data_IF_308667532786
#
_entry.id   IF_308667532786
#
_cell.length_a   1.000
_cell.length_b   1.000
_cell.length_c   1.000
_cell.angle_alpha   90.00
_cell.angle_beta   90.00
_cell.angle_gamma   90.00
#
_symmetry.space_group_name_H-M   'P 1'
#
loop_
_entity.id
_entity.type
_entity.pdbx_description
1 polymer ?
2 water ?
#
# COMPACT_ATOMS: atom_id res chain seq x y z
N UNK A 1 5.19 9.64 -7.52
CA UNK A 1 6.12 8.66 -8.16
C UNK A 1 5.52 8.01 -9.41
N UNK A 2 6.39 7.35 -10.16
CA UNK A 2 5.99 6.70 -11.40
C UNK A 2 5.14 5.47 -11.11
N UNK A 3 4.06 5.31 -11.87
CA UNK A 3 3.19 4.15 -11.79
C UNK A 3 3.51 3.23 -12.96
N UNK A 4 3.69 1.95 -12.67
CA UNK A 4 3.97 0.96 -13.72
C UNK A 4 2.76 0.81 -14.63
N UNK A 5 1.59 0.54 -14.07
CA UNK A 5 0.39 0.37 -14.86
C UNK A 5 -0.84 0.60 -14.02
N UNK A 6 -1.88 1.11 -14.67
CA UNK A 6 -3.20 1.33 -14.08
C UNK A 6 -4.19 0.79 -15.08
N UNK A 7 -5.18 0.04 -14.60
CA UNK A 7 -6.04 -0.64 -15.55
C UNK A 7 -7.30 -1.15 -14.88
N UNK A 8 -8.39 -1.10 -15.63
CA UNK A 8 -9.69 -1.58 -15.18
C UNK A 8 -10.16 -2.66 -16.16
N UNK A 9 -10.56 -3.81 -15.63
CA UNK A 9 -11.30 -4.78 -16.43
C UNK A 9 -12.75 -4.76 -15.99
N UNK A 10 -13.66 -4.16 -16.75
CA UNK A 10 -15.04 -4.03 -16.26
C UNK A 10 -15.75 -5.31 -15.87
N UNK A 11 -15.58 -6.38 -16.65
CA UNK A 11 -16.30 -7.64 -16.43
C UNK A 11 -15.32 -8.79 -16.62
N UNK A 12 -14.48 -9.05 -15.64
CA UNK A 12 -13.50 -10.12 -15.80
C UNK A 12 -14.16 -11.46 -16.01
N UNK A 13 -13.60 -12.24 -16.94
CA UNK A 13 -14.07 -13.59 -17.18
C UNK A 13 -13.96 -14.44 -15.92
N UNK A 14 -14.93 -15.32 -15.73
CA UNK A 14 -14.96 -16.14 -14.52
C UNK A 14 -13.70 -16.98 -14.38
N UNK A 15 -13.09 -17.40 -15.50
CA UNK A 15 -11.87 -18.18 -15.46
C UNK A 15 -10.73 -17.37 -14.87
N UNK A 16 -10.70 -16.07 -15.14
CA UNK A 16 -9.67 -15.21 -14.57
C UNK A 16 -9.81 -15.17 -13.06
N UNK A 17 -11.03 -14.94 -12.58
CA UNK A 17 -11.26 -14.89 -11.14
C UNK A 17 -11.05 -16.25 -10.49
N UNK A 18 -11.27 -17.35 -11.23
CA UNK A 18 -11.06 -18.67 -10.66
C UNK A 18 -9.57 -19.00 -10.52
N UNK A 19 -8.77 -18.56 -11.49
CA UNK A 19 -7.38 -18.99 -11.57
C UNK A 19 -6.38 -18.01 -10.96
N UNK A 20 -6.73 -16.73 -10.84
CA UNK A 20 -5.79 -15.73 -10.35
C UNK A 20 -6.29 -15.17 -9.02
N UNK A 21 -5.37 -14.70 -8.15
CA UNK A 21 -5.76 -14.25 -6.80
C UNK A 21 -6.32 -12.83 -6.78
N UNK A 22 -7.51 -12.68 -7.35
CA UNK A 22 -8.08 -11.35 -7.55
C UNK A 22 -9.30 -11.09 -6.65
N UNK A 23 -9.47 -11.90 -5.62
CA UNK A 23 -10.37 -11.60 -4.53
C UNK A 23 -11.83 -11.98 -4.73
N UNK A 24 -12.17 -12.64 -5.84
CA UNK A 24 -13.55 -12.94 -6.14
C UNK A 24 -13.66 -14.36 -6.71
N UNK A 25 -13.22 -15.35 -5.93
CA UNK A 25 -13.32 -16.74 -6.38
C UNK A 25 -14.78 -17.06 -6.71
N UNK A 26 -15.09 -17.49 -7.93
CA UNK A 26 -16.49 -17.79 -8.26
C UNK A 26 -17.04 -18.85 -7.31
N UNK A 27 -18.26 -18.61 -6.85
CA UNK A 27 -18.92 -19.49 -5.93
C UNK A 27 -18.78 -19.07 -4.48
N UNK A 28 -17.86 -18.15 -4.17
CA UNK A 28 -17.64 -17.70 -2.79
C UNK A 28 -18.59 -16.55 -2.44
N UNK A 29 -19.88 -16.86 -2.41
CA UNK A 29 -20.89 -15.88 -2.01
C UNK A 29 -22.04 -16.60 -1.31
N UNK A 30 -22.80 -15.84 -0.47
CA UNK A 30 -23.96 -16.37 0.26
C UNK A 30 -25.13 -16.71 -0.72
N UNK A 31 -25.16 -16.11 -1.95
CA UNK A 31 -26.25 -16.32 -2.93
C UNK A 31 -25.78 -17.03 -4.20
N UNK A 32 -24.51 -17.42 -4.23
CA UNK A 32 -23.99 -18.26 -5.29
C UNK A 32 -24.72 -19.60 -5.29
N UNK A 33 -25.06 -20.06 -6.47
CA UNK A 33 -25.74 -21.34 -6.62
C UNK A 33 -25.64 -21.91 -8.03
N UNK A 38 -21.52 -10.81 -14.57
CA UNK A 38 -22.11 -10.30 -13.33
C UNK A 38 -21.04 -10.11 -12.26
N UNK A 39 -19.84 -10.58 -12.53
CA UNK A 39 -18.74 -10.42 -11.59
C UNK A 39 -18.42 -8.94 -11.38
N UNK A 40 -17.86 -8.64 -10.20
CA UNK A 40 -17.39 -7.30 -9.91
C UNK A 40 -16.31 -6.87 -10.91
N UNK A 41 -16.29 -5.58 -11.23
CA UNK A 41 -15.17 -5.04 -11.99
C UNK A 41 -13.87 -5.12 -11.18
N UNK A 42 -12.75 -4.97 -11.88
CA UNK A 42 -11.42 -5.19 -11.33
C UNK A 42 -10.52 -4.00 -11.64
N UNK A 43 -10.03 -3.34 -10.62
CA UNK A 43 -9.06 -2.27 -10.75
C UNK A 43 -7.72 -2.72 -10.19
N UNK A 44 -6.65 -2.24 -10.82
CA UNK A 44 -5.31 -2.66 -10.45
C UNK A 44 -4.37 -1.50 -10.66
N UNK A 45 -3.53 -1.24 -9.66
CA UNK A 45 -2.47 -0.25 -9.78
C UNK A 45 -1.16 -0.94 -9.41
N UNK A 46 -0.22 -0.93 -10.34
CA UNK A 46 1.07 -1.57 -10.18
C UNK A 46 2.17 -0.52 -10.05
N UNK A 47 3.01 -0.67 -9.03
CA UNK A 47 4.12 0.23 -8.73
C UNK A 47 5.36 -0.59 -8.41
N UNK A 48 6.53 -0.09 -8.82
CA UNK A 48 7.79 -0.58 -8.29
C UNK A 48 8.08 0.19 -7.00
N UNK A 49 7.26 -0.11 -6.00
CA UNK A 49 7.29 0.59 -4.75
C UNK A 49 6.12 0.25 -3.85
N UNK A 50 6.42 -0.38 -2.71
CA UNK A 50 5.35 -0.67 -1.75
C UNK A 50 4.68 0.60 -1.26
N UNK A 51 5.46 1.66 -1.05
CA UNK A 51 4.88 2.88 -0.48
C UNK A 51 3.88 3.51 -1.45
N UNK A 52 4.26 3.61 -2.72
CA UNK A 52 3.32 4.12 -3.72
C UNK A 52 2.09 3.26 -3.85
N UNK A 53 2.25 1.94 -3.73
CA UNK A 53 1.12 1.02 -3.81
C UNK A 53 0.16 1.25 -2.65
N UNK A 54 0.69 1.36 -1.42
CA UNK A 54 -0.17 1.58 -0.28
C UNK A 54 -0.94 2.89 -0.43
N UNK A 55 -0.25 3.95 -0.84
CA UNK A 55 -0.91 5.24 -1.05
C UNK A 55 -1.98 5.11 -2.13
N UNK A 56 -1.65 4.49 -3.27
CA UNK A 56 -2.64 4.24 -4.31
C UNK A 56 -3.84 3.49 -3.73
N UNK A 57 -3.58 2.45 -2.95
CA UNK A 57 -4.67 1.64 -2.42
C UNK A 57 -5.56 2.45 -1.48
N UNK A 58 -4.95 3.28 -0.63
CA UNK A 58 -5.71 4.09 0.30
C UNK A 58 -6.58 5.10 -0.45
N UNK A 59 -5.99 5.79 -1.43
CA UNK A 59 -6.76 6.70 -2.25
C UNK A 59 -7.92 5.99 -2.93
N UNK A 60 -7.70 4.76 -3.42
CA UNK A 60 -8.74 4.07 -4.18
C UNK A 60 -9.96 3.80 -3.29
N UNK A 61 -9.74 3.33 -2.07
CA UNK A 61 -10.86 2.92 -1.24
C UNK A 61 -11.53 4.14 -0.60
N UNK A 62 -10.83 5.26 -0.52
CA UNK A 62 -11.45 6.49 -0.05
C UNK A 62 -12.24 7.20 -1.15
N UNK A 63 -11.95 6.89 -2.40
CA UNK A 63 -12.51 7.62 -3.53
C UNK A 63 -13.82 7.02 -4.02
N UNK A 64 -14.09 5.77 -3.70
CA UNK A 64 -15.22 5.10 -4.32
C UNK A 64 -15.55 3.83 -3.55
N UNK A 65 -16.74 3.29 -3.84
CA UNK A 65 -17.26 2.09 -3.19
C UNK A 65 -16.61 0.88 -3.85
N UNK A 66 -15.33 0.70 -3.55
CA UNK A 66 -14.56 -0.45 -4.01
C UNK A 66 -13.99 -1.14 -2.78
N UNK A 67 -13.66 -2.42 -2.94
CA UNK A 67 -13.02 -3.19 -1.89
C UNK A 67 -11.58 -3.49 -2.31
N UNK A 68 -10.62 -3.11 -1.49
CA UNK A 68 -9.25 -3.56 -1.66
C UNK A 68 -9.13 -4.98 -1.15
N UNK A 69 -8.82 -5.92 -2.05
CA UNK A 69 -8.85 -7.33 -1.71
C UNK A 69 -7.48 -7.87 -1.34
N UNK A 70 -6.42 -7.13 -1.61
CA UNK A 70 -5.08 -7.58 -1.34
C UNK A 70 -4.13 -6.94 -2.34
N UNK A 71 -2.88 -7.41 -2.31
CA UNK A 71 -1.89 -6.96 -3.26
C UNK A 71 -1.10 -8.17 -3.74
N UNK A 72 -0.50 -8.01 -4.90
CA UNK A 72 0.24 -9.07 -5.56
C UNK A 72 1.72 -8.69 -5.62
N UNK A 73 2.59 -9.61 -5.23
CA UNK A 73 4.03 -9.41 -5.21
C UNK A 73 4.67 -10.30 -6.26
N UNK A 74 5.35 -9.70 -7.23
CA UNK A 74 5.97 -10.42 -8.33
C UNK A 74 7.50 -10.35 -8.27
N UNK A 75 8.04 -9.86 -7.16
CA UNK A 75 9.47 -9.71 -7.01
C UNK A 75 10.01 -8.48 -7.69
N UNK A 76 11.31 -8.28 -7.50
CA UNK A 76 11.97 -7.16 -8.13
C UNK A 76 11.55 -5.81 -7.62
N UNK A 77 10.81 -5.77 -6.51
CA UNK A 77 10.23 -4.54 -6.02
C UNK A 77 8.84 -4.24 -6.56
N UNK A 78 8.28 -5.12 -7.37
CA UNK A 78 6.99 -4.83 -8.02
C UNK A 78 5.84 -5.35 -7.18
N UNK A 79 4.83 -4.50 -6.98
CA UNK A 79 3.62 -4.87 -6.26
C UNK A 79 2.41 -4.25 -6.94
N UNK A 80 1.28 -4.94 -6.86
CA UNK A 80 0.04 -4.49 -7.48
C UNK A 80 -1.07 -4.45 -6.43
N UNK A 81 -1.77 -3.32 -6.35
CA UNK A 81 -2.95 -3.18 -5.49
C UNK A 81 -4.19 -3.52 -6.28
N UNK A 82 -5.09 -4.33 -5.71
CA UNK A 82 -6.23 -4.89 -6.44
C UNK A 82 -7.51 -4.48 -5.75
N UNK A 83 -8.40 -3.79 -6.46
CA UNK A 83 -9.70 -3.42 -5.94
C UNK A 83 -10.82 -3.98 -6.80
N UNK A 84 -11.96 -4.22 -6.14
CA UNK A 84 -13.14 -4.83 -6.75
C UNK A 84 -14.38 -4.02 -6.37
N UNK A 85 -15.26 -3.82 -7.35
CA UNK A 85 -16.49 -3.08 -7.12
C UNK A 85 -17.25 -2.94 -8.42
N UNK A 86 -18.27 -2.08 -8.42
CA UNK A 86 -18.96 -1.85 -9.68
C UNK A 86 -18.08 -1.07 -10.65
N UNK A 87 -18.41 -1.18 -11.94
CA UNK A 87 -17.54 -0.65 -13.00
C UNK A 87 -17.22 0.82 -12.75
N UNK A 88 -18.25 1.64 -12.56
CA UNK A 88 -18.01 3.08 -12.45
C UNK A 88 -17.17 3.40 -11.21
N UNK A 89 -17.46 2.70 -10.12
CA UNK A 89 -16.70 2.89 -8.88
C UNK A 89 -15.24 2.52 -9.08
N UNK A 90 -14.99 1.44 -9.80
CA UNK A 90 -13.61 1.02 -9.99
C UNK A 90 -12.86 2.01 -10.87
N UNK A 91 -13.53 2.57 -11.88
CA UNK A 91 -12.87 3.55 -12.75
C UNK A 91 -12.52 4.81 -11.96
N UNK A 92 -13.47 5.31 -11.14
CA UNK A 92 -13.19 6.46 -10.31
C UNK A 92 -12.09 6.14 -9.31
N UNK A 93 -12.12 4.93 -8.74
CA UNK A 93 -11.15 4.60 -7.71
C UNK A 93 -9.74 4.58 -8.27
N UNK A 94 -9.56 3.93 -9.43
CA UNK A 94 -8.23 3.81 -9.99
C UNK A 94 -7.71 5.14 -10.49
N UNK A 95 -8.58 6.03 -10.99
CA UNK A 95 -8.14 7.36 -11.36
C UNK A 95 -7.58 8.10 -10.16
N UNK A 96 -8.24 8.00 -9.01
CA UNK A 96 -7.78 8.70 -7.82
C UNK A 96 -6.53 8.05 -7.28
N UNK A 97 -6.47 6.73 -7.35
CA UNK A 97 -5.28 6.03 -6.91
C UNK A 97 -4.08 6.37 -7.75
N UNK A 98 -4.26 6.47 -9.07
CA UNK A 98 -3.16 6.88 -9.94
C UNK A 98 -2.67 8.27 -9.54
N UNK A 99 -3.59 9.21 -9.34
CA UNK A 99 -3.19 10.58 -8.96
C UNK A 99 -2.45 10.58 -7.62
N UNK A 100 -2.94 9.82 -6.65
CA UNK A 100 -2.28 9.77 -5.35
C UNK A 100 -0.88 9.16 -5.45
N UNK A 101 -0.73 8.09 -6.23
CA UNK A 101 0.61 7.51 -6.39
C UNK A 101 1.55 8.49 -7.07
N UNK A 102 1.03 9.32 -7.99
CA UNK A 102 1.88 10.31 -8.66
C UNK A 102 2.41 11.33 -7.66
N UNK A 103 1.72 11.54 -6.54
CA UNK A 103 2.15 12.51 -5.54
C UNK A 103 3.17 11.97 -4.56
N UNK A 104 3.37 10.66 -4.49
CA UNK A 104 4.29 10.09 -3.51
C UNK A 104 5.72 10.43 -3.89
N UNK A 105 6.53 10.76 -2.89
CA UNK A 105 7.93 11.07 -3.09
C UNK A 105 8.86 10.33 -2.14
N UNK B 1 22.36 7.63 1.75
CA UNK B 1 21.99 6.90 0.52
C UNK B 1 20.61 7.30 0.00
N UNK B 2 20.34 6.96 -1.26
CA UNK B 2 19.07 7.31 -1.86
C UNK B 2 17.93 6.51 -1.24
N UNK B 3 16.81 7.19 -0.99
CA UNK B 3 15.59 6.59 -0.49
C UNK B 3 14.62 6.45 -1.65
N UNK B 4 13.85 5.36 -1.67
CA UNK B 4 12.84 5.19 -2.73
C UNK B 4 11.65 6.10 -2.49
N UNK B 5 11.15 6.12 -1.26
CA UNK B 5 9.95 6.90 -0.95
C UNK B 5 9.86 7.06 0.56
N UNK B 6 9.36 8.21 0.97
CA UNK B 6 9.04 8.50 2.35
C UNK B 6 7.63 9.05 2.32
N UNK B 7 6.72 8.47 3.10
CA UNK B 7 5.33 8.89 2.97
C UNK B 7 4.60 8.75 4.29
N UNK B 8 3.60 9.60 4.46
CA UNK B 8 2.73 9.58 5.64
C UNK B 8 1.29 9.51 5.16
N UNK B 9 0.53 8.61 5.76
CA UNK B 9 -0.92 8.55 5.57
C UNK B 9 -1.55 8.91 6.97
N UNK B 10 -2.12 10.10 7.08
CA UNK B 10 -2.60 10.50 8.43
C UNK B 10 -3.75 9.65 8.96
N UNK B 11 -4.69 9.25 8.12
CA UNK B 11 -5.86 8.47 8.56
C UNK B 11 -6.17 7.36 7.55
N UNK B 12 -5.44 6.25 7.59
CA UNK B 12 -5.66 5.18 6.61
C UNK B 12 -7.07 4.62 6.68
N UNK B 13 -7.57 4.22 5.51
CA UNK B 13 -8.84 3.52 5.44
C UNK B 13 -8.74 2.19 6.17
N UNK B 14 -9.82 1.84 6.87
CA UNK B 14 -9.88 0.58 7.59
C UNK B 14 -9.63 -0.60 6.66
N UNK B 15 -10.02 -0.50 5.37
CA UNK B 15 -9.77 -1.57 4.40
C UNK B 15 -8.29 -1.73 4.13
N UNK B 16 -7.50 -0.65 4.19
CA UNK B 16 -6.08 -0.75 3.97
C UNK B 16 -5.41 -1.47 5.15
N UNK B 17 -5.86 -1.18 6.37
CA UNK B 17 -5.26 -1.84 7.52
C UNK B 17 -5.67 -3.31 7.62
N UNK B 18 -6.80 -3.68 7.02
CA UNK B 18 -7.27 -5.04 7.08
C UNK B 18 -6.61 -5.89 6.01
N UNK B 19 -6.40 -5.31 4.83
CA UNK B 19 -5.95 -6.07 3.68
C UNK B 19 -4.44 -6.11 3.57
N UNK B 20 -3.74 -5.15 4.16
CA UNK B 20 -2.31 -5.02 4.00
C UNK B 20 -1.59 -5.14 5.34
N UNK B 21 -0.33 -5.62 5.34
CA UNK B 21 0.39 -5.94 6.58
C UNK B 21 1.11 -4.72 7.18
N UNK B 22 0.33 -3.88 7.87
CA UNK B 22 0.80 -2.57 8.34
C UNK B 22 0.66 -2.42 9.85
N UNK B 23 0.45 -3.52 10.56
CA UNK B 23 0.58 -3.56 12.01
C UNK B 23 -0.62 -3.08 12.79
N UNK B 24 -1.78 -2.85 12.15
CA UNK B 24 -2.97 -2.37 12.83
C UNK B 24 -4.22 -3.05 12.27
N UNK B 25 -4.26 -4.37 12.36
CA UNK B 25 -5.43 -5.12 11.95
C UNK B 25 -6.66 -4.58 12.68
N UNK B 26 -7.67 -4.11 11.98
CA UNK B 26 -8.87 -3.59 12.66
C UNK B 26 -9.51 -4.66 13.53
N UNK B 27 -9.77 -4.30 14.78
CA UNK B 27 -10.34 -5.19 15.75
C UNK B 27 -9.36 -5.76 16.75
N UNK B 28 -8.06 -5.59 16.52
CA UNK B 28 -7.03 -6.08 17.43
C UNK B 28 -6.70 -5.01 18.47
N UNK B 29 -7.75 -4.57 19.17
CA UNK B 29 -7.66 -3.52 20.19
C UNK B 29 -6.74 -2.37 19.81
N UNK B 39 -7.53 5.34 14.93
CA UNK B 39 -6.88 4.94 13.68
C UNK B 39 -5.51 5.61 13.55
N UNK B 40 -4.47 4.86 13.88
CA UNK B 40 -3.12 5.42 13.91
C UNK B 40 -2.69 5.89 12.52
N UNK B 41 -1.95 7.00 12.48
CA UNK B 41 -1.28 7.41 11.26
C UNK B 41 -0.28 6.33 10.86
N UNK B 42 0.07 6.31 9.57
CA UNK B 42 0.97 5.35 8.98
C UNK B 42 2.16 6.15 8.41
N UNK B 43 3.37 5.70 8.74
CA UNK B 43 4.56 6.27 8.11
C UNK B 43 5.42 5.16 7.52
N UNK B 44 5.91 5.40 6.31
CA UNK B 44 6.67 4.39 5.61
C UNK B 44 7.91 4.99 4.97
N UNK B 45 9.00 4.22 4.98
CA UNK B 45 10.24 4.59 4.33
C UNK B 45 10.73 3.36 3.58
N UNK B 46 10.85 3.47 2.27
CA UNK B 46 11.27 2.40 1.40
C UNK B 46 12.68 2.71 0.92
N UNK B 47 13.54 1.72 0.97
CA UNK B 47 14.95 1.88 0.63
C UNK B 47 15.35 0.66 -0.16
N UNK B 48 16.12 0.84 -1.23
CA UNK B 48 16.76 -0.31 -1.86
C UNK B 48 18.03 -0.63 -1.09
N UNK B 49 17.84 -1.12 0.12
CA UNK B 49 18.95 -1.33 1.02
C UNK B 49 18.49 -1.64 2.43
N UNK B 50 18.77 -2.87 2.88
CA UNK B 50 18.43 -3.25 4.25
C UNK B 50 19.12 -2.36 5.26
N UNK B 51 20.41 -2.05 5.05
CA UNK B 51 21.13 -1.23 6.03
C UNK B 51 20.48 0.13 6.15
N UNK B 52 20.16 0.78 5.02
CA UNK B 52 19.54 2.10 5.08
C UNK B 52 18.16 2.06 5.72
N UNK B 53 17.41 1.00 5.47
CA UNK B 53 16.10 0.85 6.08
C UNK B 53 16.19 0.67 7.58
N UNK B 54 17.19 -0.06 8.06
CA UNK B 54 17.32 -0.27 9.49
C UNK B 54 17.70 1.03 10.20
N UNK B 55 18.62 1.81 9.60
CA UNK B 55 18.98 3.10 10.18
C UNK B 55 17.79 4.04 10.20
N UNK B 56 17.02 4.05 9.12
CA UNK B 56 15.83 4.91 9.09
C UNK B 56 14.84 4.50 10.17
N UNK B 57 14.60 3.20 10.29
CA UNK B 57 13.70 2.68 11.31
C UNK B 57 14.16 3.09 12.70
N UNK B 58 15.46 2.93 12.98
CA UNK B 58 15.99 3.30 14.28
C UNK B 58 15.81 4.79 14.55
N UNK B 59 16.13 5.63 13.55
CA UNK B 59 15.94 7.06 13.74
C UNK B 59 14.47 7.41 13.92
N UNK B 60 13.57 6.68 13.26
CA UNK B 60 12.15 6.97 13.38
C UNK B 60 11.64 6.78 14.81
N UNK B 61 11.91 5.61 15.40
CA UNK B 61 11.39 5.32 16.73
C UNK B 61 12.11 6.13 17.80
N UNK B 62 13.28 6.68 17.50
CA UNK B 62 13.94 7.55 18.46
C UNK B 62 13.44 8.99 18.37
N UNK B 63 12.94 9.41 17.21
CA UNK B 63 12.65 10.82 16.98
C UNK B 63 11.27 11.21 17.49
N UNK B 64 10.36 10.25 17.58
CA UNK B 64 9.01 10.59 18.01
C UNK B 64 8.32 9.36 18.58
N UNK B 65 7.12 9.54 19.11
CA UNK B 65 6.43 8.43 19.76
C UNK B 65 5.77 7.66 18.62
N UNK B 66 6.46 6.71 17.97
CA UNK B 66 5.88 5.79 17.01
C UNK B 66 6.41 4.41 17.34
N UNK B 67 5.64 3.43 16.90
CA UNK B 67 6.11 2.05 16.88
C UNK B 67 6.57 1.51 15.51
N UNK B 68 7.76 0.95 15.46
CA UNK B 68 8.11 0.12 14.30
C UNK B 68 7.30 -1.17 14.37
N UNK B 69 6.43 -1.40 13.39
CA UNK B 69 5.64 -2.62 13.44
C UNK B 69 6.33 -3.74 12.68
N UNK B 70 7.32 -3.45 11.85
CA UNK B 70 7.92 -4.47 11.02
C UNK B 70 8.41 -3.88 9.72
N UNK B 71 8.65 -4.76 8.76
CA UNK B 71 9.09 -4.32 7.45
C UNK B 71 8.55 -5.24 6.37
N UNK B 72 8.41 -4.68 5.17
CA UNK B 72 7.95 -5.39 3.99
C UNK B 72 9.13 -5.62 3.07
N UNK B 73 9.30 -6.86 2.63
CA UNK B 73 10.31 -7.20 1.63
C UNK B 73 9.57 -7.46 0.31
N UNK B 74 9.87 -6.67 -0.71
CA UNK B 74 9.20 -6.83 -2.01
C UNK B 74 10.12 -7.36 -3.10
N UNK B 75 11.30 -7.84 -2.74
CA UNK B 75 12.24 -8.38 -3.70
C UNK B 75 13.15 -7.31 -4.29
N UNK B 76 14.14 -7.79 -5.03
CA UNK B 76 15.03 -6.89 -5.74
C UNK B 76 15.80 -5.93 -4.87
N UNK B 77 15.91 -6.25 -3.58
CA UNK B 77 16.61 -5.40 -2.63
C UNK B 77 15.75 -4.38 -1.94
N UNK B 78 14.46 -4.31 -2.28
CA UNK B 78 13.57 -3.28 -1.76
C UNK B 78 12.96 -3.70 -0.42
N UNK B 79 13.05 -2.82 0.58
CA UNK B 79 12.44 -3.06 1.88
C UNK B 79 11.80 -1.77 2.35
N UNK B 80 10.70 -1.90 3.08
CA UNK B 80 9.97 -0.76 3.59
C UNK B 80 9.76 -0.91 5.09
N UNK B 81 10.28 0.05 5.86
CA UNK B 81 9.99 0.11 7.28
C UNK B 81 8.66 0.81 7.50
N UNK B 82 7.86 0.27 8.43
CA UNK B 82 6.52 0.78 8.73
C UNK B 82 6.42 1.21 10.19
N UNK B 83 5.91 2.42 10.42
CA UNK B 83 5.67 2.90 11.78
C UNK B 83 4.25 3.43 11.84
N UNK B 84 3.67 3.37 13.03
CA UNK B 84 2.35 3.90 13.29
C UNK B 84 2.44 4.85 14.46
N UNK B 85 1.42 5.69 14.62
CA UNK B 85 1.31 6.58 15.77
C UNK B 85 0.39 7.73 15.40
N UNK B 86 0.37 8.72 16.30
CA UNK B 86 -0.38 9.93 15.98
C UNK B 86 0.27 10.65 14.82
N UNK B 87 -0.56 11.37 14.08
CA UNK B 87 -0.15 11.98 12.81
C UNK B 87 1.12 12.79 12.99
N UNK B 88 1.11 13.72 13.97
CA UNK B 88 2.28 14.57 14.16
C UNK B 88 3.51 13.74 14.44
N UNK B 89 3.38 12.73 15.31
CA UNK B 89 4.53 11.88 15.63
C UNK B 89 5.04 11.16 14.38
N UNK B 90 4.13 10.65 13.54
CA UNK B 90 4.56 9.95 12.34
C UNK B 90 5.28 10.89 11.40
N UNK B 91 4.76 12.10 11.21
CA UNK B 91 5.45 13.08 10.39
C UNK B 91 6.86 13.35 10.94
N UNK B 92 6.97 13.60 12.24
CA UNK B 92 8.29 13.89 12.81
C UNK B 92 9.23 12.71 12.61
N UNK B 93 8.72 11.48 12.77
CA UNK B 93 9.54 10.29 12.65
C UNK B 93 10.03 10.11 11.22
N UNK B 94 9.13 10.20 10.24
CA UNK B 94 9.53 9.94 8.86
C UNK B 94 10.51 10.98 8.36
N UNK B 95 10.33 12.25 8.78
CA UNK B 95 11.32 13.28 8.46
C UNK B 95 12.70 12.90 9.01
N UNK B 96 12.73 12.49 10.29
CA UNK B 96 13.98 12.06 10.91
C UNK B 96 14.53 10.81 10.23
N UNK B 97 13.67 9.86 9.88
CA UNK B 97 14.14 8.64 9.25
C UNK B 97 14.74 8.91 7.89
N UNK B 98 14.15 9.83 7.13
CA UNK B 98 14.67 10.13 5.81
C UNK B 98 16.05 10.75 5.90
N UNK B 99 16.21 11.73 6.79
CA UNK B 99 17.51 12.36 6.97
C UNK B 99 18.57 11.34 7.40
N UNK B 100 18.19 10.39 8.26
CA UNK B 100 19.15 9.40 8.72
C UNK B 100 19.58 8.48 7.59
N UNK B 101 18.63 8.00 6.77
CA UNK B 101 18.98 7.11 5.69
C UNK B 101 19.85 7.80 4.65
N UNK B 102 19.57 9.07 4.37
CA UNK B 102 20.38 9.80 3.40
C UNK B 102 21.81 10.00 3.89
N UNK B 103 22.01 10.02 5.22
CA UNK B 103 23.35 10.14 5.79
C UNK B 103 24.15 8.84 5.70
N UNK B 104 23.50 7.71 5.38
CA UNK B 104 24.21 6.43 5.33
C UNK B 104 25.11 6.40 4.09
N UNK B 105 26.38 6.12 4.31
CA UNK B 105 27.37 6.11 3.25
C UNK B 105 28.77 6.20 3.83
#
# INVERSE_FOLDING_TARGET
MEVVAVHVIPRPHVNVDAALPLGRTPGMDKSAGSGSGSADALGMIEVRGFVGMVEAADAMVKAAKVELIGYEKTGGGYVTAVVRGDVAAVKAATEAGQRAAERVG
MEVVAVHVIPRPHVNVDAALPLGRTPGMDKSAGSGSGSADALGMIEVRGFVGMVEAADAMVKAAKVELIGYEKTGGGYVTAVVRGDVAAVKAATEAGQRAAERVG
#
